data_IF_231528988883
#
_entry.id   IF_231528988883
#
_cell.length_a   1.000
_cell.length_b   1.000
_cell.length_c   1.000
_cell.angle_alpha   90.00
_cell.angle_beta   90.00
_cell.angle_gamma   90.00
#
_symmetry.space_group_name_H-M   'P 1'
#
loop_
_entity.id
_entity.type
_entity.pdbx_description
1 polymer ?
#
# COMPACT_ATOMS: atom_id res chain seq x y z
N UNK A 1 -14.44 22.91 2.97
CA UNK A 1 -13.12 22.02 3.05
C UNK A 1 -13.18 20.64 2.95
N UNK A 2 -12.79 20.44 1.54
CA UNK A 2 -13.34 18.43 1.31
C UNK A 2 -12.00 17.73 2.30
N UNK A 3 -12.21 16.65 3.02
CA UNK A 3 -11.69 16.18 3.96
C UNK A 3 -10.11 15.67 3.81
N UNK A 4 -9.71 15.27 2.46
CA UNK A 4 -8.22 14.89 2.14
C UNK A 4 -7.45 15.94 2.24
N UNK A 5 -7.76 17.13 1.89
CA UNK A 5 -6.86 18.41 1.96
C UNK A 5 -6.11 18.31 3.72
N UNK A 6 -6.86 17.47 5.09
CA UNK A 6 -6.39 17.77 6.14
C UNK A 6 -4.19 17.10 6.48
N UNK A 7 -3.58 16.47 5.34
CA UNK A 7 -2.96 16.36 5.94
C UNK A 7 -2.03 17.53 4.96
N UNK A 8 -2.60 17.67 3.82
CA UNK A 8 -1.98 19.05 3.00
C UNK A 8 -1.94 20.43 3.96
N UNK A 9 -3.42 20.48 4.42
CA UNK A 9 -3.73 21.46 5.22
C UNK A 9 -2.42 21.58 6.49
N UNK A 10 -2.31 20.45 7.28
CA UNK A 10 -1.43 20.71 8.25
C UNK A 10 -0.10 20.80 7.79
N UNK A 11 0.83 20.55 6.52
CA UNK A 11 1.99 21.21 6.04
C UNK A 11 1.71 22.13 6.14
N UNK A 12 0.52 22.90 5.25
CA UNK A 12 0.54 24.27 4.94
C UNK A 12 0.49 25.24 6.29
N UNK A 13 0.10 25.09 7.54
CA UNK A 13 -0.66 25.45 8.57
C UNK A 13 1.03 25.73 9.53
N UNK A 14 2.14 24.84 8.54
CA UNK A 14 3.56 24.74 9.18
C UNK A 14 4.42 25.27 8.41
N UNK A 15 3.77 26.18 7.37
CA UNK A 15 4.69 26.48 6.26
C UNK A 15 5.36 25.92 5.30
N UNK A 16 5.38 24.41 5.27
CA UNK A 16 6.22 23.65 4.97
C UNK A 16 4.94 23.21 3.45
N UNK A 17 6.40 22.65 2.42
CA UNK A 17 6.01 22.08 1.07
C UNK A 17 5.64 20.91 1.49
N UNK A 18 4.27 20.49 0.95
CA UNK A 18 3.08 19.19 0.87
C UNK A 18 4.83 18.19 0.66
N UNK A 19 5.44 18.33 -0.27
CA UNK A 19 6.18 17.28 -1.27
C UNK A 19 7.22 16.76 -0.09
N UNK A 20 7.56 17.29 0.99
CA UNK A 20 8.06 17.00 2.35
C UNK A 20 7.76 15.76 2.95
N UNK A 21 6.48 15.31 2.86
CA UNK A 21 6.02 14.18 3.15
C UNK A 21 6.64 13.55 2.56
N UNK A 22 7.20 13.13 1.04
CA UNK A 22 7.71 12.30 0.56
C UNK A 22 9.32 12.35 0.45
N UNK A 23 9.85 13.70 0.25
CA UNK A 23 11.24 14.11 -0.02
C UNK A 23 12.15 13.78 1.02
N UNK A 24 11.45 14.47 2.21
CA UNK A 24 11.66 14.55 3.91
C UNK A 24 11.55 13.58 4.60
N UNK A 25 10.82 12.53 4.15
CA UNK A 25 10.38 11.17 5.38
C UNK A 25 11.81 10.52 5.79
N UNK A 26 12.31 10.97 7.27
CA UNK A 26 13.56 9.98 7.34
C UNK A 26 13.18 8.74 8.35
N UNK A 27 13.92 7.70 8.51
CA UNK A 27 13.61 6.62 9.42
C UNK A 27 15.00 5.59 9.35
N UNK A 28 15.36 5.68 10.32
CA UNK A 28 16.62 4.62 11.10
C UNK A 28 16.01 2.79 10.43
N UNK A 29 16.31 2.78 8.98
CA UNK A 29 16.53 1.14 9.00
C UNK A 29 16.92 0.57 9.71
N UNK A 30 16.58 -1.06 10.29
CA UNK A 30 16.92 -1.82 10.56
C UNK A 30 16.91 -2.87 9.97
N UNK A 31 18.08 -3.02 8.74
CA UNK A 31 18.34 -3.92 7.94
C UNK A 31 18.85 -5.53 8.49
N UNK A 32 19.06 -5.64 9.47
CA UNK A 32 19.56 -7.06 10.18
C UNK A 32 17.91 -7.70 10.06
N UNK A 33 16.97 -7.06 10.73
CA UNK A 33 15.82 -7.40 11.62
C UNK A 33 15.00 -7.48 9.68
N UNK A 34 14.80 -6.78 8.76
CA UNK A 34 14.15 -6.72 7.78
C UNK A 34 15.32 -7.82 7.11
N UNK A 35 16.08 -8.40 7.03
CA UNK A 35 16.49 -9.22 6.04
C UNK A 35 16.43 -10.72 6.72
N UNK A 36 15.97 -10.96 8.03
CA UNK A 36 15.45 -11.37 8.78
C UNK A 36 13.99 -11.79 8.86
N UNK A 37 13.58 -11.02 8.38
CA UNK A 37 11.82 -10.94 7.78
C UNK A 37 11.59 -11.88 6.76
N UNK A 38 12.60 -11.46 6.00
CA UNK A 38 12.54 -11.35 4.40
C UNK A 38 12.32 -13.04 4.13
N UNK A 39 13.84 -13.67 4.99
CA UNK A 39 13.91 -14.89 4.99
C UNK A 39 13.22 -15.72 5.61
N UNK A 40 12.33 -15.43 6.46
CA UNK A 40 11.46 -16.26 7.45
C UNK A 40 10.37 -16.21 6.30
N UNK A 41 10.01 -15.15 5.58
CA UNK A 41 8.34 -15.26 5.18
C UNK A 41 8.49 -15.00 3.41
N UNK A 42 9.77 -15.55 2.57
CA UNK A 42 10.13 -15.91 1.63
C UNK A 42 10.30 -17.12 1.63
N UNK A 43 11.45 -17.99 2.49
CA UNK A 43 11.48 -19.18 2.80
C UNK A 43 12.67 -18.80 1.28
N UNK A 44 13.37 -17.85 1.16
CA UNK A 44 14.38 -18.08 -0.01
C UNK A 44 13.76 -18.09 -1.13
N UNK A 45 12.86 -17.55 -2.00
CA UNK A 45 11.85 -17.61 -3.05
C UNK A 45 11.79 -16.34 -3.59
N UNK A 46 12.45 -16.16 -4.59
CA UNK A 46 12.76 -15.00 -5.33
C UNK A 46 11.48 -14.14 -6.12
N UNK A 47 10.36 -15.08 -6.19
CA UNK A 47 8.84 -14.52 -6.93
C UNK A 47 8.19 -14.54 -5.74
N UNK A 48 7.74 -13.16 -5.14
CA UNK A 48 6.52 -13.02 -4.16
C UNK A 48 5.46 -12.09 -4.72
N UNK A 49 4.53 -11.88 -3.87
CA UNK A 49 3.62 -10.63 -3.75
C UNK A 49 3.64 -10.37 -2.28
N UNK A 50 3.44 -8.79 -2.45
CA UNK A 50 2.85 -8.97 -0.59
C UNK A 50 1.38 -8.44 -0.57
N UNK A 51 0.60 -8.59 -0.18
CA UNK A 51 -0.74 -8.47 0.34
C UNK A 51 -0.92 -8.27 1.36
N UNK A 52 -1.46 -6.59 1.67
CA UNK A 52 -2.49 -6.20 2.98
C UNK A 52 -3.42 -6.01 2.64
N UNK A 53 -4.14 -6.53 3.33
CA UNK A 53 -5.69 -6.32 3.52
C UNK A 53 -6.05 -6.47 5.10
N UNK A 54 -7.43 -5.93 4.97
CA UNK A 54 -7.79 -5.77 6.83
C UNK A 54 -9.35 -6.80 6.95
N UNK A 55 -9.50 -8.10 6.97
CA UNK A 55 -10.38 -9.06 7.49
C UNK A 55 -11.00 -8.67 8.02
N UNK A 56 -11.05 -8.16 9.26
CA UNK A 56 -11.66 -7.64 10.30
C UNK A 56 -12.69 -6.43 9.54
N UNK A 57 -12.05 -5.67 8.86
CA UNK A 57 -12.65 -4.66 7.91
C UNK A 57 -13.88 -5.14 7.27
N UNK A 58 -13.75 -6.43 6.98
CA UNK A 58 -14.05 -6.70 5.59
C UNK A 58 -13.39 -6.40 4.39
N UNK A 59 -12.73 -6.50 4.32
CA UNK A 59 -11.74 -5.50 3.03
C UNK A 59 -10.91 -6.86 3.03
N UNK A 60 -10.91 -7.70 1.99
CA UNK A 60 -10.49 -9.09 1.90
C UNK A 60 -10.12 -9.07 0.32
N UNK A 61 -8.75 -8.75 -0.39
CA UNK A 61 -8.10 -9.04 -1.69
C UNK A 61 -8.24 -10.28 -1.63
N UNK A 62 -8.84 -10.68 -2.98
CA UNK A 62 -8.55 -12.06 -3.69
C UNK A 62 -7.82 -12.65 -4.11
N UNK A 63 -6.53 -13.72 -3.56
CA UNK A 63 -5.58 -14.01 -4.54
C UNK A 63 -5.15 -14.97 -5.24
N UNK A 64 -6.62 -16.08 -5.39
CA UNK A 64 -6.61 -17.75 -5.70
C UNK A 64 -6.02 -17.26 -6.95
N UNK A 65 -6.11 -16.70 -7.57
CA UNK A 65 -5.24 -16.70 -8.94
C UNK A 65 -3.95 -16.36 -8.86
N UNK A 66 -3.23 -14.97 -8.18
CA UNK A 66 -2.08 -14.88 -8.02
C UNK A 66 -1.32 -15.77 -7.47
N UNK A 67 -1.72 -16.51 -6.30
CA UNK A 67 -1.47 -17.60 -5.81
C UNK A 67 -0.80 -19.01 -6.66
N UNK A 68 -1.56 -18.98 -8.14
CA UNK A 68 -0.91 -19.93 -8.39
C UNK A 68 0.59 -19.44 -9.41
N UNK A 69 0.88 -18.33 -9.71
CA UNK A 69 2.11 -18.07 -10.25
C UNK A 69 3.19 -17.31 -8.74
N UNK A 70 2.77 -17.18 -7.92
CA UNK A 70 3.61 -16.15 -6.86
C UNK A 70 3.34 -16.82 -5.75
N UNK A 71 4.38 -16.65 -5.14
CA UNK A 71 4.42 -16.65 -3.35
C UNK A 71 3.15 -15.95 -3.15
N UNK A 72 2.34 -15.92 -1.89
CA UNK A 72 1.42 -14.97 -1.36
C UNK A 72 2.43 -15.06 -0.45
N UNK A 73 2.90 -13.43 0.16
CA UNK A 73 2.99 -12.51 1.74
C UNK A 73 2.09 -11.76 2.38
N UNK A 74 1.41 -11.68 3.38
CA UNK A 74 0.97 -11.34 4.00
C UNK A 74 1.46 -10.61 5.08
N UNK A 75 1.07 -9.69 5.80
CA UNK A 75 1.63 -8.97 7.21
C UNK A 75 0.93 -9.74 7.93
N UNK A 76 1.41 -9.91 8.94
CA UNK A 76 0.68 -9.94 10.40
C UNK A 76 1.22 -9.42 11.48
N UNK A 77 0.40 -9.42 12.64
CA UNK A 77 0.37 -8.26 13.73
C UNK A 77 1.90 -8.73 14.70
N UNK A 78 2.57 -10.07 14.42
CA UNK A 78 3.97 -9.97 15.06
C UNK A 78 4.94 -9.60 14.59
N UNK A 79 5.32 -9.04 13.84
CA UNK A 79 5.77 -8.36 12.84
C UNK A 79 5.62 -6.63 13.03
N UNK A 80 6.92 -6.42 13.63
CA UNK A 80 7.12 -4.52 13.62
C UNK A 80 6.87 -4.26 11.64
N UNK A 81 6.04 -3.22 11.89
CA UNK A 81 5.63 -2.55 10.19
C UNK A 81 6.90 -2.25 9.32
N UNK A 82 7.52 -1.59 9.64
CA UNK A 82 9.08 -1.07 9.60
C UNK A 82 9.92 -2.27 9.38
N UNK A 83 9.65 -3.35 9.93
CA UNK A 83 10.77 -4.47 8.99
C UNK A 83 10.42 -4.89 8.45
N UNK A 84 9.26 -4.78 7.17
CA UNK A 84 8.71 -4.85 6.21
C UNK A 84 9.36 -4.71 4.57
N UNK A 85 10.62 -3.50 5.54
CA UNK A 85 11.00 -2.59 4.38
C UNK A 85 11.84 -3.46 3.03
N UNK A 86 12.05 -3.81 3.17
CA UNK A 86 13.12 -5.46 2.06
C UNK A 86 11.83 -5.98 1.52
N UNK A 87 10.86 -6.76 2.12
CA UNK A 87 9.91 -7.31 1.77
C UNK A 87 9.15 -6.72 0.42
N UNK A 88 9.06 -5.16 0.77
CA UNK A 88 8.09 -4.29 -0.16
C UNK A 88 8.60 -3.72 -1.12
N UNK A 89 9.90 -3.56 -0.65
CA UNK A 89 11.38 -3.20 -1.76
C UNK A 89 11.55 -4.43 -3.21
N UNK A 90 11.54 -5.80 -2.40
CA UNK A 90 11.72 -6.75 -3.41
C UNK A 90 10.03 -7.78 -3.87
N UNK A 91 8.71 -7.10 -3.57
CA UNK A 91 7.65 -7.75 -4.05
C UNK A 91 7.62 -7.74 -5.60
N UNK A 92 7.23 -8.69 -6.12
CA UNK A 92 7.02 -8.69 -7.96
C UNK A 92 5.60 -7.45 -8.06
N UNK A 93 4.34 -7.57 -7.37
CA UNK A 93 3.24 -6.68 -7.00
C UNK A 93 3.38 -6.29 -5.39
N UNK A 94 2.48 -5.13 -5.71
CA UNK A 94 2.03 -4.70 -3.85
C UNK A 94 0.44 -4.83 -4.40
N UNK A 95 -0.32 -5.42 -3.31
CA UNK A 95 -1.41 -5.38 -3.33
C UNK A 95 -1.83 -4.95 -1.96
N UNK A 96 -2.53 -3.61 -1.86
CA UNK A 96 -2.81 -3.48 -0.93
C UNK A 96 -3.68 -2.17 -0.56
N UNK A 97 -5.12 -1.78 0.60
CA UNK A 97 -6.02 -1.13 0.69
C UNK A 97 -4.81 0.27 0.85
N UNK A 98 -5.72 1.36 1.71
CA UNK A 98 -5.46 2.29 1.63
C UNK A 98 -4.90 1.89 3.54
N UNK A 99 -3.65 2.36 4.22
CA UNK A 99 -2.95 2.25 4.84
C UNK A 99 -1.81 2.52 5.31
N UNK A 100 -1.24 1.85 6.26
CA UNK A 100 0.31 2.32 7.18
C UNK A 100 1.06 1.45 6.40
N UNK A 101 1.04 0.75 5.62
CA UNK A 101 1.19 -0.46 4.68
C UNK A 101 1.88 0.28 3.52
N UNK A 102 0.25 1.17 2.71
CA UNK A 102 0.69 1.88 1.56
C UNK A 102 1.60 3.12 2.02
N UNK A 103 1.29 4.13 2.77
CA UNK A 103 2.50 4.92 3.59
C UNK A 103 4.01 4.79 3.40
N UNK A 104 4.19 3.50 3.90
CA UNK A 104 5.65 2.83 4.16
C UNK A 104 6.31 3.35 3.11
N UNK A 105 5.09 2.59 1.59
CA UNK A 105 5.54 2.37 0.12
C UNK A 105 5.94 3.88 -0.21
N UNK A 106 5.30 4.68 0.47
CA UNK A 106 5.93 6.29 -0.36
C UNK A 106 7.04 6.64 0.00
N UNK A 107 7.81 5.85 1.47
CA UNK A 107 8.86 5.90 1.12
C UNK A 107 10.22 5.39 1.23
N UNK A 108 9.85 4.35 0.23
CA UNK A 108 10.89 3.10 -0.10
C UNK A 108 10.61 3.14 -1.25
N UNK A 109 12.44 2.68 -1.86
CA UNK A 109 12.76 2.34 -3.47
C UNK A 109 11.80 1.01 -3.81
N UNK A 110 10.92 0.83 -3.96
CA UNK A 110 10.31 -0.22 -4.92
C UNK A 110 10.52 -0.41 -6.06
N UNK A 111 11.16 -2.00 -6.15
CA UNK A 111 11.31 -2.70 -7.76
C UNK A 111 10.51 -2.86 -8.69
N UNK A 112 9.12 -3.06 -7.47
CA UNK A 112 7.60 -2.87 -8.42
C UNK A 112 7.40 -1.73 -9.30
N UNK A 113 6.66 -1.78 -10.40
CA UNK A 113 5.32 -0.87 -10.96
C UNK A 113 4.43 -1.37 -11.34
N UNK A 114 4.22 -2.81 -10.49
CA UNK A 114 2.83 -3.06 -10.46
C UNK A 114 2.27 -3.05 -9.20
N UNK A 115 1.89 -1.85 -8.51
CA UNK A 115 1.30 -1.12 -7.66
C UNK A 115 0.05 -1.18 -7.59
N UNK A 116 -1.02 -1.78 -6.66
CA UNK A 116 -2.49 -2.39 -6.73
C UNK A 116 -2.74 -1.29 -5.58
N UNK A 117 -4.03 -0.48 -5.76
CA UNK A 117 -4.39 0.25 -4.29
C UNK A 117 -5.92 -0.25 -4.35
N UNK A 118 -6.70 -1.19 -3.64
CA UNK A 118 -7.63 -1.54 -3.05
C UNK A 118 -8.61 -0.49 -2.62
N UNK A 119 -9.81 -0.41 -3.05
CA UNK A 119 -10.68 0.78 -2.30
C UNK A 119 -11.81 0.32 -2.26
N UNK A 120 -12.91 0.62 -0.93
CA UNK A 120 -14.31 0.28 -0.47
C UNK A 120 -14.74 1.42 -1.04
N UNK A 121 -15.67 1.16 -0.76
CA UNK A 121 -17.27 2.88 -1.11
C UNK A 121 -16.88 3.76 0.22
N UNK A 122 -16.42 3.54 0.97
CA UNK A 122 -15.91 4.05 2.41
C UNK A 122 -14.70 4.67 2.33
N UNK A 123 -13.94 4.47 0.92
CA UNK A 123 -12.62 5.15 1.05
C UNK A 123 -12.65 6.30 0.20
N UNK A 124 -13.78 7.02 0.03
CA UNK A 124 -13.77 8.64 -0.47
C UNK A 124 -12.74 9.40 -0.11
N UNK A 125 -11.59 9.22 1.11
CA UNK A 125 -10.88 9.81 1.58
C UNK A 125 -9.42 9.25 0.88
N UNK A 126 -9.81 8.22 -0.10
CA UNK A 126 -8.45 8.23 -0.34
C UNK A 126 -7.06 8.87 -0.54
N UNK A 127 -6.18 9.28 0.52
CA UNK A 127 -5.34 10.02 -0.27
C UNK A 127 -4.31 10.00 -1.30
N UNK A 128 -5.10 9.17 -2.44
CA UNK A 128 -4.11 8.98 -3.73
C UNK A 128 -5.01 9.40 -4.80
N UNK A 129 -5.99 10.27 -4.49
CA UNK A 129 -6.59 10.90 -5.69
C UNK A 129 -6.21 11.77 -6.42
N UNK A 130 -6.17 11.34 -8.02
CA UNK A 130 -5.66 12.53 -8.77
C UNK A 130 -6.09 13.76 -8.67
N UNK A 131 -6.02 14.79 -8.65
CA UNK A 131 -6.51 16.07 -8.36
C UNK A 131 -6.83 16.83 -9.69
N UNK A 132 -7.56 16.16 -10.19
CA UNK A 132 -7.94 17.27 -11.88
C UNK A 132 -7.79 18.52 -12.20
N UNK A 133 -7.62 19.46 -10.60
CA UNK A 133 -7.81 20.81 -10.46
C UNK A 133 -6.23 21.39 -10.84
N UNK A 134 -5.08 20.09 -9.71
CA UNK A 134 -4.07 21.36 -9.96
C UNK A 134 -3.41 19.99 -10.38
N UNK A 135 -3.70 19.14 -11.63
CA UNK A 135 -3.17 18.04 -12.77
C UNK A 135 -2.10 16.88 -11.49
N UNK A 136 -1.87 16.74 -10.33
CA UNK A 136 -1.57 16.36 -9.86
C UNK A 136 -2.17 14.75 -8.69
N UNK A 137 -1.31 14.11 -8.63
CA UNK A 137 -1.30 13.26 -7.33
C UNK A 137 -1.61 13.82 -6.00
N UNK A 138 -2.72 13.70 -5.16
CA UNK A 138 -2.43 13.79 -3.63
C UNK A 138 -2.16 12.84 -2.99
N UNK A 139 -1.54 12.24 -1.93
CA UNK A 139 -1.38 12.15 -0.95
C UNK A 139 -0.51 10.40 -1.17
N UNK A 140 -0.21 10.37 -3.08
CA UNK A 140 1.27 9.60 -3.25
C UNK A 140 2.03 10.32 -4.26
N UNK A 141 3.23 9.31 -4.35
CA UNK A 141 4.56 9.47 -5.07
C UNK A 141 4.72 8.70 -6.05
N UNK A 142 3.73 7.66 -6.01
CA UNK A 142 3.95 6.69 -7.15
C UNK A 142 2.99 6.48 -7.64
N UNK A 143 3.12 5.63 -8.88
CA UNK A 143 1.48 5.28 -9.61
C UNK A 143 0.35 3.73 -9.24
N UNK A 144 -0.38 4.48 -8.07
CA UNK A 144 -0.90 2.94 -7.83
C UNK A 144 -2.03 3.02 -8.80
N UNK A 145 -2.61 1.55 -9.38
CA UNK A 145 -3.82 0.94 -10.02
C UNK A 145 -4.72 1.28 -9.14
N UNK A 146 -5.80 1.76 -9.02
CA UNK A 146 -6.82 1.77 -8.46
C UNK A 146 -8.10 0.66 -8.08
N UNK A 147 -8.54 -0.05 -7.65
CA UNK A 147 -9.28 -1.26 -7.61
C UNK A 147 -9.95 -1.49 -7.10
N UNK A 148 -11.16 -1.27 -7.28
CA UNK A 148 -12.90 -1.16 -6.50
C UNK A 148 -13.07 -2.70 -5.88
N UNK A 149 -13.10 -2.48 -4.52
CA UNK A 149 -13.39 -3.54 -3.53
C UNK A 149 -15.15 -3.68 -3.68
N UNK A 150 -15.67 -4.55 -4.91
CA UNK A 150 -17.18 -4.36 -4.36
C UNK A 150 -17.69 -5.25 -3.44
N UNK A 151 -18.60 -4.85 -2.41
CA UNK A 151 -19.17 -5.66 -1.39
C UNK A 151 -20.25 -6.57 -1.61
N UNK A 152 -19.89 -7.65 -1.96
CA UNK A 152 -21.41 -8.81 -1.89
C UNK A 152 -21.69 -8.66 -0.68
N UNK A 153 -22.98 -8.10 -0.64
CA UNK A 153 -24.28 -8.30 0.59
C UNK A 153 -23.61 -9.56 1.64
N UNK A 154 -22.95 -10.24 1.23
CA UNK A 154 -22.37 -11.93 1.98
C UNK A 154 -21.15 -11.61 3.17
N UNK A 155 -20.25 -10.06 3.04
CA UNK A 155 -19.42 -9.54 3.04
C UNK A 155 -18.18 -9.98 2.77
N UNK A 156 -17.83 -10.75 1.23
CA UNK A 156 -16.77 -10.92 1.02
C UNK A 156 -16.47 -10.17 -0.22
N UNK A 157 -15.66 -9.70 -0.47
CA UNK A 157 -15.12 -8.60 -1.51
C UNK A 157 -14.92 -9.72 -2.77
N UNK A 158 -15.25 -9.61 -4.11
CA UNK A 158 -14.84 -10.10 -5.27
C UNK A 158 -14.26 -8.58 -6.25
N UNK A 159 -13.24 -9.02 -6.73
CA UNK A 159 -11.95 -8.52 -7.32
C UNK A 159 -12.95 -8.23 -9.11
N UNK A 160 -13.09 -8.11 -9.57
CA UNK A 160 -13.32 -7.71 -10.83
C UNK A 160 -12.04 -6.87 -12.05
N UNK A 161 -11.35 -7.75 -12.49
CA UNK A 161 -10.14 -7.63 -13.29
C UNK A 161 -11.46 -7.44 -14.89
N UNK A 162 -11.56 -6.57 -14.87
CA UNK A 162 -11.76 -6.33 -16.33
C UNK A 162 -10.23 -6.26 -17.49
N UNK A 163 -10.51 -7.42 -18.48
CA UNK A 163 -9.71 -7.57 -18.68
C UNK A 163 -8.93 -5.96 -20.11
#
# INVERSE_FOLDING_TARGET
TQPWHCTVNFYKQFGLPYDYRFSKTFWKRNLKSEKKLLKKLTGNKKKFIFVHDDINRGLKIETSQLAKKFKIIRNNNDNFIFDYGLILENAKELHLIESSFRQLCETLKLKSKKLFLYKDDRTDYSMSLFNKKINKWVGTSKRWKEVNLNRNKSGVFQNFFKS
#
